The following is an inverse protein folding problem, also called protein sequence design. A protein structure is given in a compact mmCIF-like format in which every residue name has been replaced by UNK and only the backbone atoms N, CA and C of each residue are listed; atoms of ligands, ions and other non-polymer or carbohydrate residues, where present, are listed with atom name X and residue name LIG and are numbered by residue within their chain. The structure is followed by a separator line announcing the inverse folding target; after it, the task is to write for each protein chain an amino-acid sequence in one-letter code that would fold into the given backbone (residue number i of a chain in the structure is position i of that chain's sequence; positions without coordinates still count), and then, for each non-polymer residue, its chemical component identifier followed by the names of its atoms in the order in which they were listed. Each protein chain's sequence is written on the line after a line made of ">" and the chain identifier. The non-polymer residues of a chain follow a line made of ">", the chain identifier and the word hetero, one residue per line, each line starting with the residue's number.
data_IF_931255000871
#
_entry.id   IF_931255000871
#
_cell.length_a   1.000
_cell.length_b   1.000
_cell.length_c   1.000
_cell.angle_alpha   90.00
_cell.angle_beta   90.00
_cell.angle_gamma   90.00
#
_symmetry.space_group_name_H-M   'P 1'
#
loop_
_entity.id
_entity.type
_entity.pdbx_description
1 polymer ?
#
# COMPACT_ATOMS: atom_id res chain seq x y z
N UNK A 1 0.19 -36.60 -31.11
CA UNK A 1 1.04 -35.61 -30.90
C UNK A 1 0.88 -34.32 -31.62
N UNK A 2 0.10 -33.06 -31.06
CA UNK A 2 -0.30 -31.94 -31.69
C UNK A 2 0.25 -30.71 -30.29
N UNK A 3 1.70 -29.87 -30.73
CA UNK A 3 1.99 -28.63 -29.77
C UNK A 3 1.16 -28.06 -29.69
N UNK A 4 0.69 -27.44 -28.25
CA UNK A 4 -0.28 -26.26 -28.47
C UNK A 4 1.34 -25.23 -28.39
N UNK A 5 1.22 -24.14 -29.49
CA UNK A 5 1.85 -22.82 -28.85
C UNK A 5 1.25 -22.23 -28.52
N UNK A 6 1.81 -21.58 -27.14
CA UNK A 6 1.24 -20.48 -26.72
C UNK A 6 1.33 -19.00 -27.52
N UNK A 7 0.76 -18.68 -27.43
CA UNK A 7 0.85 -17.06 -28.11
C UNK A 7 1.53 -16.14 -27.16
N UNK A 8 3.03 -15.79 -27.34
CA UNK A 8 3.67 -15.09 -27.08
C UNK A 8 3.04 -13.50 -26.86
N UNK A 9 2.79 -12.88 -25.90
CA UNK A 9 2.48 -11.63 -25.16
C UNK A 9 3.19 -10.67 -25.25
N UNK A 10 4.32 -10.54 -25.88
CA UNK A 10 5.56 -10.07 -25.18
C UNK A 10 4.72 -8.67 -26.08
N UNK A 11 3.75 -7.92 -25.11
CA UNK A 11 3.42 -6.15 -24.97
C UNK A 11 3.85 -6.11 -23.24
N UNK A 12 5.30 -5.89 -22.53
CA UNK A 12 5.50 -5.55 -21.56
C UNK A 12 5.56 -4.20 -21.33
N UNK A 13 5.46 -3.34 -22.40
CA UNK A 13 6.06 -1.86 -22.39
C UNK A 13 4.54 -1.65 -21.27
N UNK A 14 4.55 -0.23 -20.52
CA UNK A 14 4.00 0.32 -19.28
C UNK A 14 2.87 1.03 -20.20
N UNK A 15 1.91 0.97 -19.80
CA UNK A 15 0.75 1.37 -20.97
C UNK A 15 0.68 3.12 -20.72
N UNK A 16 0.65 3.49 -21.45
CA UNK A 16 1.16 4.90 -21.80
C UNK A 16 -0.20 5.56 -21.22
N UNK A 17 0.39 6.39 -20.04
CA UNK A 17 -0.89 7.36 -19.18
C UNK A 17 -2.07 8.02 -20.14
N UNK A 18 -3.14 7.95 -20.59
CA UNK A 18 -4.37 8.48 -21.04
C UNK A 18 -5.48 9.81 -20.32
N UNK A 19 -5.56 9.91 -21.01
CA UNK A 19 -7.15 10.86 -20.61
C UNK A 19 -6.17 11.69 -19.33
N UNK A 20 -6.98 12.37 -17.96
CA UNK A 20 -6.43 13.32 -17.16
C UNK A 20 -5.18 13.14 -16.72
N UNK A 21 -5.04 11.30 -16.48
CA UNK A 21 -3.54 10.38 -16.14
C UNK A 21 -2.30 11.04 -17.02
N UNK A 22 -2.41 11.49 -17.79
CA UNK A 22 -0.91 12.06 -18.80
C UNK A 22 -0.84 13.57 -18.26
N UNK A 23 -1.55 14.13 -17.92
CA UNK A 23 -1.50 15.95 -17.37
C UNK A 23 -1.01 15.70 -16.19
N UNK A 24 0.12 16.91 -15.86
CA UNK A 24 1.01 17.26 -14.73
C UNK A 24 -0.28 17.36 -13.79
N UNK A 25 0.52 17.32 -12.04
CA UNK A 25 -0.33 17.67 -11.25
C UNK A 25 -0.94 18.88 -11.25
N UNK A 26 -0.65 20.19 -11.56
CA UNK A 26 -0.70 21.06 -11.73
C UNK A 26 -2.24 21.72 -12.32
N UNK A 27 -1.85 20.64 -13.93
CA UNK A 27 -3.00 20.59 -14.77
C UNK A 27 -4.49 20.26 -14.05
N UNK A 28 -3.90 18.58 -13.41
CA UNK A 28 -5.16 17.78 -13.56
C UNK A 28 -5.89 18.16 -12.20
N UNK A 29 -5.09 18.77 -11.33
CA UNK A 29 -5.63 18.72 -9.93
C UNK A 29 -6.35 20.17 -10.07
N UNK A 30 -6.80 20.92 -11.28
CA UNK A 30 -7.83 21.99 -11.40
C UNK A 30 -9.08 21.83 -11.85
N UNK A 31 -9.50 20.51 -11.84
CA UNK A 31 -10.67 18.94 -11.76
C UNK A 31 -10.75 18.95 -10.17
N UNK A 32 -11.99 19.56 -9.51
CA UNK A 32 -12.04 19.37 -8.37
C UNK A 32 -12.34 17.97 -7.88
N UNK A 33 -13.34 17.48 -9.02
CA UNK A 33 -13.55 15.79 -8.73
C UNK A 33 -11.76 14.78 -8.41
N UNK A 34 -11.17 15.10 -9.58
CA UNK A 34 -9.92 14.46 -9.92
C UNK A 34 -9.42 14.76 -8.50
N UNK A 35 -9.06 15.82 -7.95
CA UNK A 35 -8.15 16.48 -6.80
C UNK A 35 -8.58 15.68 -5.45
N UNK A 36 -9.87 15.59 -5.50
CA UNK A 36 -11.01 15.09 -4.51
C UNK A 36 -10.34 13.62 -4.35
N UNK A 37 -10.63 12.66 -5.48
CA UNK A 37 -9.83 11.02 -5.83
C UNK A 37 -8.60 11.12 -5.41
N UNK A 38 -7.68 11.89 -5.90
CA UNK A 38 -6.35 11.76 -5.67
C UNK A 38 -6.20 11.71 -4.27
N UNK A 39 -6.64 12.62 -3.65
CA UNK A 39 -6.09 12.92 -1.82
C UNK A 39 -7.31 11.75 -1.14
N UNK A 40 -8.23 11.29 -1.40
CA UNK A 40 -9.00 10.27 -1.40
C UNK A 40 -7.60 8.90 -1.39
N UNK A 41 -7.72 8.41 -2.18
CA UNK A 41 -6.41 7.38 -2.51
C UNK A 41 -5.02 7.87 -1.64
N UNK A 42 -4.65 8.69 -1.44
CA UNK A 42 -3.31 8.72 -1.13
C UNK A 42 -3.84 8.72 0.97
N UNK A 43 -4.99 9.19 0.83
CA UNK A 43 -5.38 8.93 2.13
C UNK A 43 -5.59 7.65 2.91
N UNK A 44 -6.03 6.78 1.98
CA UNK A 44 -6.33 5.24 2.26
C UNK A 44 -4.90 4.32 1.91
N UNK A 45 -4.04 4.88 1.07
CA UNK A 45 -2.30 4.58 1.41
C UNK A 45 -2.07 4.43 2.57
N UNK A 46 -2.07 5.91 2.26
CA UNK A 46 -1.06 6.66 3.61
C UNK A 46 -1.50 5.57 5.36
N UNK A 47 -2.40 5.45 5.48
CA UNK A 47 -3.25 4.87 6.76
C UNK A 47 -2.97 3.39 6.68
N UNK A 48 -3.32 2.69 5.23
CA UNK A 48 -3.15 1.34 5.01
C UNK A 48 -1.37 0.70 5.53
N UNK A 49 -0.45 1.69 4.91
CA UNK A 49 0.90 1.56 4.85
C UNK A 49 1.60 1.99 6.99
N UNK A 50 0.73 2.80 7.12
CA UNK A 50 1.09 2.85 8.82
C UNK A 50 0.19 1.70 9.52
N UNK A 51 -0.81 1.52 8.97
CA UNK A 51 -1.65 0.11 9.72
C UNK A 51 -0.72 -1.27 9.41
N UNK A 52 -0.07 -1.50 7.97
CA UNK A 52 0.86 -2.16 7.68
C UNK A 52 2.03 -2.70 8.99
N UNK A 53 2.87 -0.89 9.14
CA UNK A 53 3.78 -0.85 9.62
C UNK A 53 3.12 -1.67 11.04
N UNK A 54 2.58 -0.67 11.79
CA UNK A 54 1.91 -1.42 13.19
C UNK A 54 1.90 -3.02 13.17
N UNK A 55 0.85 -3.98 11.94
CA UNK A 55 1.34 -5.11 12.17
C UNK A 55 2.28 -6.33 11.90
N UNK A 56 2.98 -5.65 10.95
CA UNK A 56 4.65 -6.22 11.04
C UNK A 56 5.15 -6.04 11.90
N UNK A 57 5.05 -5.10 13.04
CA UNK A 57 6.00 -4.89 14.00
C UNK A 57 5.47 -5.42 15.07
N UNK A 58 4.10 -5.88 15.26
CA UNK A 58 3.82 -6.86 16.26
C UNK A 58 3.75 -8.61 15.70
N UNK A 59 3.41 -8.48 14.57
CA UNK A 59 3.74 -10.41 14.01
C UNK A 59 5.19 -10.29 13.74
N UNK A 60 6.45 -9.43 13.80
CA UNK A 60 7.71 -9.80 14.02
C UNK A 60 8.17 -10.53 15.53
N UNK A 61 7.16 -9.71 16.33
CA UNK A 61 7.25 -10.49 18.27
C UNK A 61 7.14 -12.25 18.16
N UNK A 62 6.02 -12.65 17.09
CA UNK A 62 5.65 -14.04 16.94
C UNK A 62 7.24 -14.60 16.54
N UNK A 63 7.80 -14.08 15.86
CA UNK A 63 9.28 -14.48 15.02
C UNK A 63 9.85 -15.96 16.00
N UNK A 64 10.48 -17.14 15.53
CA UNK A 64 11.01 -18.04 16.52
C UNK A 64 12.53 -17.96 16.03
N UNK A 65 13.18 -16.76 14.84
CA UNK A 65 14.88 -16.93 15.35
C UNK A 65 14.60 -15.35 15.26
N UNK A 66 16.00 -14.62 16.18
CA UNK A 66 16.50 -13.51 15.79
C UNK A 66 16.13 -12.98 14.26
N UNK A 67 16.78 -13.93 13.15
CA UNK A 67 16.55 -13.55 12.16
C UNK A 67 15.24 -13.55 11.13
N UNK A 68 14.27 -14.30 11.53
CA UNK A 68 13.13 -13.86 11.14
C UNK A 68 12.39 -12.75 11.44
N UNK A 69 12.38 -11.85 12.89
CA UNK A 69 12.54 -11.40 13.65
C UNK A 69 12.97 -10.33 12.66
N UNK A 70 14.20 -10.13 12.60
CA UNK A 70 14.58 -8.67 11.45
C UNK A 70 14.04 -8.73 10.08
N UNK A 71 13.71 -9.74 9.63
CA UNK A 71 13.24 -9.78 7.89
C UNK A 71 11.77 -8.56 8.61
N UNK A 72 11.20 -9.02 9.06
CA UNK A 72 9.75 -8.80 9.76
C UNK A 72 9.74 -7.30 9.84
N UNK A 73 11.01 -7.61 10.81
CA UNK A 73 11.32 -5.84 11.09
C UNK A 73 12.00 -4.74 10.20
N UNK A 74 12.50 -5.05 9.02
CA UNK A 74 12.62 -4.60 7.71
C UNK A 74 11.48 -4.47 6.78
N UNK A 75 10.58 -5.45 6.94
CA UNK A 75 9.49 -5.24 6.42
C UNK A 75 8.29 -3.85 7.02
N UNK A 76 8.34 -3.53 8.11
CA UNK A 76 7.39 -2.82 8.70
C UNK A 76 8.27 -1.34 8.45
N UNK A 77 9.59 -1.24 8.78
CA UNK A 77 10.35 0.13 8.51
C UNK A 77 10.23 0.31 6.85
N UNK A 78 9.68 -0.32 6.16
CA UNK A 78 9.93 0.06 4.59
C UNK A 78 8.18 1.02 4.34
N UNK A 79 7.57 0.02 5.47
CA UNK A 79 5.98 0.54 5.45
C UNK A 79 5.85 2.01 6.14
N UNK A 80 6.87 2.15 7.01
CA UNK A 80 6.21 3.90 7.62
C UNK A 80 7.43 4.57 6.48
N UNK A 81 8.27 4.13 5.66
CA UNK A 81 8.93 4.94 4.65
C UNK A 81 7.96 5.10 4.02
N UNK A 82 7.12 4.40 3.48
CA UNK A 82 5.84 4.87 2.22
C UNK A 82 5.16 5.65 2.92
N UNK A 83 4.16 5.39 4.05
CA UNK A 83 3.56 6.22 4.84
C UNK A 83 4.43 7.55 5.02
N UNK A 84 5.74 8.18 5.64
CA UNK A 84 6.38 9.38 5.43
C UNK A 84 6.38 9.81 4.07
N UNK A 85 6.44 9.11 3.15
CA UNK A 85 6.54 9.63 1.21
C UNK A 85 4.83 10.00 1.11
N UNK A 86 3.65 9.24 1.55
CA UNK A 86 2.41 9.46 1.52
C UNK A 86 2.14 10.85 2.22
N UNK A 87 2.15 10.99 3.39
CA UNK A 87 2.32 11.84 4.59
C UNK A 87 2.59 13.21 3.84
N UNK A 88 3.80 13.41 3.27
CA UNK A 88 4.71 13.97 2.67
C UNK A 88 4.08 14.74 1.25
N UNK A 89 3.67 13.98 0.64
CA UNK A 89 2.88 14.35 -0.62
C UNK A 89 1.70 15.11 -0.45
N UNK A 90 0.91 14.57 0.55
CA UNK A 90 -0.40 15.36 0.69
C UNK A 90 -0.19 16.74 1.40
N UNK A 91 0.91 16.89 1.96
CA UNK A 91 1.14 18.14 2.41
C UNK A 91 1.55 18.61 1.40
N UNK A 92 2.35 18.25 0.39
CA UNK A 92 3.21 19.08 -0.22
C UNK A 92 1.57 19.60 -1.73
N UNK A 93 0.76 18.97 -1.69
CA UNK A 93 -0.87 19.05 -2.32
C UNK A 93 -1.41 20.09 -1.52
N UNK A 94 -1.07 20.35 -0.22
CA UNK A 94 -1.76 21.11 0.44
C UNK A 94 -3.41 20.91 0.91
N UNK A 95 -3.10 19.17 1.30
CA UNK A 95 -4.19 18.43 2.39
C UNK A 95 -3.26 18.05 3.73
N UNK A 96 -4.62 18.14 4.14
CA UNK A 96 -3.66 17.97 6.12
C UNK A 96 -3.89 15.95 6.12
N UNK A 97 -3.01 15.51 6.21
CA UNK A 97 -2.72 14.04 6.22
C UNK A 97 -3.87 13.03 7.10
N UNK A 98 -4.04 13.92 8.33
CA UNK A 98 -4.50 13.06 9.20
C UNK A 98 -6.22 12.87 8.56
N UNK A 99 -6.94 13.94 8.34
CA UNK A 99 -7.73 14.56 7.86
C UNK A 99 -8.29 13.13 6.57
N UNK A 100 -7.22 13.29 5.79
CA UNK A 100 -6.95 12.46 4.56
C UNK A 100 -7.32 11.18 5.44
N UNK A 101 -6.44 10.76 5.90
CA UNK A 101 -6.56 9.28 6.61
C UNK A 101 -7.83 8.28 7.15
N UNK A 102 -8.71 9.34 8.13
CA UNK A 102 -9.60 9.70 8.70
C UNK A 102 -10.84 8.67 8.22
N UNK A 103 -11.04 8.84 6.91
CA UNK A 103 -12.38 7.65 6.23
C UNK A 103 -12.18 6.28 6.05
N UNK A 104 -10.91 5.90 5.83
CA UNK A 104 -10.29 4.77 5.69
C UNK A 104 -10.22 3.93 6.90
N UNK A 105 -10.30 4.87 8.00
CA UNK A 105 -9.49 4.05 9.49
C UNK A 105 -10.41 2.73 9.47
N UNK A 106 -11.90 2.96 9.87
CA UNK A 106 -12.66 1.86 10.19
C UNK A 106 -12.58 0.57 9.41
N UNK A 107 -12.91 1.03 7.86
CA UNK A 107 -12.46 -0.62 6.93
C UNK A 107 -11.22 -1.14 7.14
N UNK A 108 -10.35 -0.70 7.41
CA UNK A 108 -8.65 -0.74 7.26
C UNK A 108 -8.83 -1.57 7.97
N UNK A 109 -8.65 -0.75 9.70
CA UNK A 109 -8.65 -1.65 10.73
C UNK A 109 -9.51 -3.06 11.02
N UNK A 110 -10.80 -3.14 10.46
CA UNK A 110 -12.02 -3.72 10.77
C UNK A 110 -11.50 -5.02 9.35
N UNK A 111 -10.70 -4.74 8.28
CA UNK A 111 -10.10 -5.78 7.43
C UNK A 111 -8.94 -6.52 8.40
N UNK A 112 -8.10 -5.81 8.85
CA UNK A 112 -6.71 -6.33 9.79
C UNK A 112 -7.20 -7.00 11.39
N UNK A 113 -8.30 -6.84 11.86
CA UNK A 113 -8.74 -7.56 12.81
C UNK A 113 -9.30 -8.74 12.36
N UNK A 114 -10.00 -8.81 11.09
CA UNK A 114 -10.50 -9.91 10.27
C UNK A 114 -9.66 -11.32 9.80
N UNK A 115 -8.48 -10.74 9.73
CA UNK A 115 -6.82 -10.90 9.30
C UNK A 115 -6.18 -11.21 10.73
N UNK A 116 -6.30 -11.55 11.83
CA UNK A 116 -5.49 -11.03 12.49
C UNK A 116 -4.59 -12.68 12.58
N UNK A 117 -3.19 -12.68 12.32
CA UNK A 117 -3.16 -14.66 12.87
C UNK A 117 -2.70 -14.77 13.82
N UNK A 118 -2.82 -16.05 14.19
CA UNK A 118 -2.77 -16.93 15.40
C UNK A 118 -1.38 -17.58 15.69
N UNK A 119 -0.63 -17.58 14.60
CA UNK A 119 0.92 -17.40 15.04
C UNK A 119 1.73 -17.14 13.88
N UNK A 120 3.05 -17.49 14.03
CA UNK A 120 4.11 -17.22 13.09
C UNK A 120 3.90 -16.87 11.70
N UNK A 121 3.02 -18.29 10.92
CA UNK A 121 3.10 -18.72 9.76
C UNK A 121 2.39 -18.09 9.31
N UNK A 122 0.98 -17.89 9.91
CA UNK A 122 0.11 -17.00 9.14
C UNK A 122 0.42 -15.59 9.06
N UNK A 123 1.13 -14.82 10.27
CA UNK A 123 1.44 -13.50 9.81
C UNK A 123 2.54 -13.65 9.13
N UNK A 124 3.41 -14.58 8.41
CA UNK A 124 4.44 -14.20 7.03
C UNK A 124 3.24 -14.88 6.03
N UNK A 125 2.32 -15.24 6.03
CA UNK A 125 1.46 -15.71 4.88
C UNK A 125 0.71 -14.00 4.60
N UNK A 126 -0.08 -13.41 5.85
CA UNK A 126 -0.17 -11.86 5.62
C UNK A 126 0.72 -10.73 5.26
N UNK A 127 1.89 -11.23 5.87
CA UNK A 127 3.26 -10.46 5.00
C UNK A 127 3.13 -10.43 3.67
N UNK A 128 2.95 -11.40 2.88
CA UNK A 128 3.51 -12.26 1.76
C UNK A 128 2.29 -11.53 1.22
N UNK A 129 1.20 -11.57 1.47
CA UNK A 129 0.07 -11.64 0.46
C UNK A 129 -0.61 -9.91 0.63
N UNK A 130 0.36 -9.32 1.61
CA UNK A 130 -0.23 -7.74 1.17
C UNK A 130 1.29 -7.05 0.71
N UNK A 131 2.30 -7.51 0.81
CA UNK A 131 3.60 -7.19 -0.23
C UNK A 131 3.23 -7.03 -1.78
N UNK A 132 2.78 -8.48 -2.32
CA UNK A 132 2.07 -8.76 -3.56
C UNK A 132 1.63 -8.35 -4.25
#
# INVERSE_FOLDING_TARGET
>A
MRFMTTPDNTSDAPAEPTGVAAQDWATASTEPQYRAAVVDLLGALAYGELAAFERLAEDAKLAPTLADKAELAKMASAEFHHYEKLRDRLTEIGAEPTQAMEPFVAALDGFHRQTAPSDWLEGLVKAYVGDS
#
